data_IF_689185413835
#
_entry.id   IF_689185413835
#
_cell.length_a   1.000
_cell.length_b   1.000
_cell.length_c   1.000
_cell.angle_alpha   90.00
_cell.angle_beta   90.00
_cell.angle_gamma   90.00
#
_symmetry.space_group_name_H-M   'P 1'
#
loop_
_entity.id
_entity.type
_entity.pdbx_description
1 polymer ?
#
# COMPACT_ATOMS: atom_id res chain seq x y z
N UNK A 1 -18.22 -7.23 -22.52
CA UNK A 1 -16.79 -7.12 -21.66
C UNK A 1 -17.01 -8.44 -20.73
N UNK A 2 -15.91 -9.40 -20.90
CA UNK A 2 -15.85 -10.53 -19.96
C UNK A 2 -15.41 -9.82 -18.27
N UNK A 3 -15.66 -10.88 -17.90
CA UNK A 3 -15.28 -10.29 -15.99
C UNK A 3 -13.79 -10.34 -16.31
N UNK A 4 -12.95 -9.65 -15.68
CA UNK A 4 -11.74 -10.14 -15.43
C UNK A 4 -11.59 -10.89 -14.33
N UNK A 5 -10.70 -12.44 -14.63
CA UNK A 5 -10.12 -13.59 -13.85
C UNK A 5 -9.73 -13.03 -12.35
N UNK A 6 -9.17 -12.04 -12.31
CA UNK A 6 -8.29 -11.61 -11.26
C UNK A 6 -9.56 -10.83 -10.05
N UNK A 7 -10.74 -10.45 -10.78
CA UNK A 7 -11.98 -10.17 -10.05
C UNK A 7 -12.84 -11.58 -9.16
N UNK A 8 -12.44 -12.30 -9.89
CA UNK A 8 -13.34 -13.63 -9.75
C UNK A 8 -12.35 -14.19 -8.93
N UNK A 9 -11.29 -14.29 -8.68
CA UNK A 9 -10.28 -14.85 -7.85
C UNK A 9 -10.66 -13.95 -6.38
N UNK A 10 -10.60 -13.03 -6.41
CA UNK A 10 -11.10 -11.58 -4.96
C UNK A 10 -12.59 -12.11 -4.56
N UNK A 11 -13.49 -12.27 -5.23
CA UNK A 11 -14.82 -12.73 -5.04
C UNK A 11 -15.23 -14.39 -4.44
N UNK A 12 -14.80 -14.78 -4.24
CA UNK A 12 -14.69 -16.21 -3.99
C UNK A 12 -14.08 -16.10 -2.40
N UNK A 13 -13.08 -15.41 -2.34
CA UNK A 13 -12.72 -15.54 -0.61
C UNK A 13 -13.72 -14.06 -0.13
N UNK A 14 -14.13 -13.44 -0.69
CA UNK A 14 -15.10 -12.53 -0.05
C UNK A 14 -16.78 -13.45 0.74
N UNK A 15 -16.52 -13.31 1.90
CA UNK A 15 -17.99 -13.69 2.38
C UNK A 15 -19.18 -12.98 2.09
N UNK A 16 -19.34 -11.77 2.20
CA UNK A 16 -20.63 -10.58 1.64
C UNK A 16 -19.99 -10.10 0.71
N UNK A 17 -20.97 -10.73 -0.37
CA UNK A 17 -20.73 -10.05 -1.64
C UNK A 17 -21.46 -8.81 -2.06
N UNK A 18 -22.58 -8.50 -1.21
CA UNK A 18 -24.06 -7.55 -1.48
C UNK A 18 -23.53 -6.34 -1.31
N UNK A 19 -22.53 -5.87 -0.59
CA UNK A 19 -21.84 -4.48 -0.76
C UNK A 19 -20.30 -4.69 -0.61
N UNK A 20 -20.14 -4.67 -1.46
CA UNK A 20 -17.92 -4.61 -1.70
C UNK A 20 -17.94 -2.72 -2.05
N UNK A 21 -17.14 -2.55 -0.71
CA UNK A 21 -16.68 -1.26 -1.37
C UNK A 21 -14.76 -1.58 -1.80
N UNK A 22 -14.65 -0.64 -2.20
CA UNK A 22 -13.36 0.01 -2.81
C UNK A 22 -12.85 1.14 -3.34
N UNK A 23 -11.57 0.91 -2.30
CA UNK A 23 -10.79 1.87 -2.19
C UNK A 23 -9.79 2.36 -3.34
N UNK A 24 -9.42 3.50 -4.01
CA UNK A 24 -9.27 3.98 -5.56
C UNK A 24 -7.43 4.71 -5.18
N UNK A 25 -6.56 4.26 -4.76
CA UNK A 25 -5.69 5.21 -4.78
C UNK A 25 -4.62 5.50 -5.93
N UNK A 26 -4.69 6.80 -6.30
CA UNK A 26 -3.53 7.52 -7.47
C UNK A 26 -3.78 6.60 -8.89
N UNK A 27 -5.38 6.86 -8.75
CA UNK A 27 -6.34 6.56 -9.67
C UNK A 27 -7.33 7.91 -10.30
N UNK A 28 -6.79 8.68 -11.76
CA UNK A 28 -7.59 10.03 -11.77
C UNK A 28 -8.59 9.36 -12.65
N UNK A 29 -9.65 9.85 -12.23
CA UNK A 29 -10.99 10.19 -13.19
C UNK A 29 -10.70 10.44 -14.72
N UNK A 30 -10.31 11.54 -14.79
CA UNK A 30 -10.44 11.93 -16.33
C UNK A 30 -9.13 10.95 -16.93
N UNK A 31 -8.06 10.50 -16.56
CA UNK A 31 -7.10 9.91 -17.29
C UNK A 31 -6.81 8.52 -17.65
N UNK A 32 -8.00 7.83 -16.46
CA UNK A 32 -7.70 7.05 -16.01
C UNK A 32 -8.99 5.98 -16.19
N UNK A 33 -10.05 6.85 -17.39
CA UNK A 33 -11.01 6.09 -17.56
C UNK A 33 -11.40 4.52 -17.93
N UNK A 34 -10.08 3.79 -18.82
CA UNK A 34 -10.49 2.63 -18.86
C UNK A 34 -10.22 1.51 -17.53
N UNK A 35 -9.75 1.91 -16.50
CA UNK A 35 -9.87 1.15 -15.40
C UNK A 35 -11.24 1.54 -14.41
N UNK A 36 -11.78 2.71 -14.24
CA UNK A 36 -12.93 2.77 -14.41
C UNK A 36 -14.00 2.29 -14.77
N UNK A 37 -13.74 2.15 -16.41
CA UNK A 37 -14.93 1.39 -17.19
C UNK A 37 -14.81 -0.28 -16.80
N UNK A 38 -13.73 -0.80 -16.77
CA UNK A 38 -13.80 -2.18 -16.30
C UNK A 38 -13.86 -2.53 -14.74
N UNK A 39 -13.55 -1.49 -13.80
CA UNK A 39 -14.31 -1.56 -12.62
C UNK A 39 -15.67 -1.22 -12.41
N UNK A 40 -16.58 -0.58 -13.06
CA UNK A 40 -17.91 -0.25 -13.44
C UNK A 40 -19.03 -1.47 -13.94
N UNK A 41 -18.09 -1.95 -15.06
CA UNK A 41 -18.74 -3.78 -15.30
C UNK A 41 -18.36 -4.72 -14.77
N UNK A 42 -18.01 -4.63 -13.62
CA UNK A 42 -18.10 -5.34 -12.05
C UNK A 42 -19.11 -5.99 -12.13
N UNK A 43 -19.74 -7.46 -11.53
CA UNK A 43 -21.21 -7.73 -11.00
C UNK A 43 -20.97 -8.14 -9.49
N UNK A 44 -21.07 -8.28 -8.57
CA UNK A 44 -22.32 -7.30 -8.42
C UNK A 44 -21.58 -5.55 -8.22
N UNK A 45 -22.64 -4.84 -8.11
CA UNK A 45 -22.23 -3.74 -8.21
C UNK A 45 -21.51 -3.08 -6.73
N UNK A 46 -20.23 -2.29 -7.26
CA UNK A 46 -19.47 -2.09 -6.27
C UNK A 46 -19.58 -0.66 -5.92
N UNK A 47 -19.41 -0.50 -4.25
CA UNK A 47 -18.83 1.22 -3.73
C UNK A 47 -17.59 1.59 -4.48
N UNK A 48 -17.90 3.36 -4.63
CA UNK A 48 -16.39 3.37 -5.07
C UNK A 48 -15.84 4.81 -3.93
N UNK A 49 -14.61 4.36 -3.61
CA UNK A 49 -13.99 6.18 -3.15
C UNK A 49 -12.70 6.24 -3.33
N UNK A 50 -13.03 7.63 -3.86
CA UNK A 50 -11.40 8.13 -3.89
C UNK A 50 -10.45 8.02 -2.66
N UNK A 51 -9.47 7.63 -2.54
CA UNK A 51 -8.63 7.62 -1.32
C UNK A 51 -7.69 9.17 -1.64
N UNK A 52 -7.78 10.06 -1.20
CA UNK A 52 -6.97 11.09 -1.20
C UNK A 52 -5.42 11.41 -0.25
N UNK A 53 -4.55 11.74 -0.60
CA UNK A 53 -3.31 12.03 -0.17
C UNK A 53 -2.34 13.04 -0.68
N UNK A 54 -1.88 13.63 -0.02
CA UNK A 54 -0.92 14.81 -0.71
C UNK A 54 0.30 14.05 -1.29
N UNK A 55 1.10 14.61 -2.12
CA UNK A 55 2.07 13.78 -2.43
C UNK A 55 3.56 14.25 -1.81
N UNK A 56 4.21 13.28 -1.69
CA UNK A 56 5.63 13.70 -0.86
C UNK A 56 6.46 15.03 -2.01
N UNK A 57 7.11 15.49 -1.28
CA UNK A 57 7.68 16.42 -1.89
C UNK A 57 8.92 16.11 -2.94
N UNK A 58 8.89 16.79 -4.33
CA UNK A 58 9.50 16.42 -5.40
C UNK A 58 10.76 16.63 -5.37
N UNK A 59 11.39 18.03 -4.37
CA UNK A 59 12.43 17.37 -3.68
C UNK A 59 13.33 16.47 -3.29
N UNK A 60 12.29 15.99 -2.68
CA UNK A 60 13.35 14.64 -1.57
C UNK A 60 13.56 13.30 -2.98
N UNK A 61 14.46 12.77 -2.70
CA UNK A 61 15.12 11.72 -3.46
C UNK A 61 15.06 10.47 -2.77
N UNK A 62 15.30 9.82 -3.26
CA UNK A 62 15.60 8.02 -2.53
C UNK A 62 16.81 8.12 -1.48
N UNK A 63 17.62 8.92 -2.16
CA UNK A 63 18.85 8.56 -0.99
C UNK A 63 18.71 9.55 0.28
N UNK A 64 17.75 10.25 0.51
CA UNK A 64 17.37 10.64 1.61
C UNK A 64 17.02 10.19 2.27
N UNK A 65 15.98 9.15 1.84
CA UNK A 65 15.39 8.06 3.07
C UNK A 65 16.45 6.72 2.98
N UNK A 66 17.36 6.29 2.18
CA UNK A 66 18.38 5.63 2.04
C UNK A 66 19.29 5.67 1.35
N UNK A 67 19.96 6.79 2.55
CA UNK A 67 21.83 7.13 2.21
C UNK A 67 22.48 5.84 2.19
N UNK A 68 23.71 5.82 1.73
CA UNK A 68 24.27 5.03 1.34
C UNK A 68 25.23 4.58 2.52
N UNK A 69 25.61 5.67 3.81
CA UNK A 69 26.06 5.87 4.34
C UNK A 69 25.63 6.39 6.10
N UNK A 70 25.40 5.74 6.80
CA UNK A 70 24.58 6.48 7.84
C UNK A 70 25.63 7.05 9.05
N UNK A 71 25.56 8.43 9.45
CA UNK A 71 26.00 8.87 10.63
C UNK A 71 26.30 8.07 11.91
N UNK A 72 26.79 7.12 12.36
CA UNK A 72 26.79 6.16 13.47
C UNK A 72 27.25 7.31 14.80
N UNK A 73 27.95 8.65 14.75
CA UNK A 73 29.03 9.29 15.54
C UNK A 73 27.49 10.31 16.03
N UNK A 74 26.54 10.42 15.79
CA UNK A 74 25.24 11.08 16.98
C UNK A 74 24.51 12.18 16.59
N UNK A 75 24.54 12.34 14.98
CA UNK A 75 23.41 13.35 14.71
C UNK A 75 22.22 13.04 14.67
N UNK A 76 20.99 13.65 15.11
CA UNK A 76 19.59 13.75 15.30
C UNK A 76 19.13 13.00 14.17
N UNK A 77 18.52 11.95 13.50
CA UNK A 77 17.87 11.32 12.50
C UNK A 77 17.16 12.24 11.69
N UNK A 78 17.51 12.75 10.52
CA UNK A 78 16.88 13.38 9.36
C UNK A 78 15.03 13.03 9.48
N UNK A 79 13.68 13.49 10.32
CA UNK A 79 12.78 13.01 9.60
C UNK A 79 12.42 13.80 8.58
N UNK A 80 11.82 12.72 7.69
CA UNK A 80 11.11 12.87 6.74
C UNK A 80 10.13 12.72 6.50
N UNK A 81 9.12 13.68 6.24
CA UNK A 81 7.63 13.32 6.40
C UNK A 81 7.11 12.82 4.76
N UNK A 82 7.06 11.70 4.91
CA UNK A 82 5.93 10.93 3.82
C UNK A 82 4.20 11.47 4.43
N UNK A 83 3.78 12.30 3.09
CA UNK A 83 2.25 12.34 3.93
C UNK A 83 1.62 10.90 3.38
N UNK A 84 0.78 10.67 3.87
CA UNK A 84 -0.58 9.84 4.51
C UNK A 84 -2.05 10.33 4.65
N UNK A 85 -3.00 9.48 3.91
CA UNK A 85 -4.20 10.01 4.35
C UNK A 85 -4.08 9.41 5.55
N UNK A 86 -5.82 10.41 5.68
CA UNK A 86 -6.57 9.91 7.11
C UNK A 86 -6.93 9.02 6.99
N UNK A 87 -6.29 7.75 7.08
CA UNK A 87 -6.68 6.62 7.02
C UNK A 87 -8.18 6.12 7.87
N UNK A 88 -8.57 6.80 8.74
CA UNK A 88 -10.35 6.89 9.38
C UNK A 88 -10.98 7.27 8.69
N UNK A 89 -10.75 7.94 7.92
CA UNK A 89 -11.70 8.60 6.89
C UNK A 89 -12.34 7.29 5.96
N UNK A 90 -11.80 6.13 5.86
CA UNK A 90 -11.66 5.16 4.34
C UNK A 90 -11.98 3.93 5.70
N UNK A 91 -12.92 3.60 6.16
CA UNK A 91 -13.23 2.75 6.84
C UNK A 91 -14.27 1.32 5.60
N UNK A 92 -13.94 0.85 6.14
CA UNK A 92 -15.02 -0.52 5.75
C UNK A 92 -14.27 -1.02 4.05
N UNK A 93 -13.42 -0.60 3.61
CA UNK A 93 -13.01 -1.05 2.28
C UNK A 93 -12.52 -2.53 2.01
N UNK A 94 -12.74 -3.21 1.22
CA UNK A 94 -12.67 -4.42 1.18
C UNK A 94 -11.24 -4.88 -0.33
N UNK A 95 -11.38 -4.37 -1.44
CA UNK A 95 -10.74 -3.99 -2.15
C UNK A 95 -9.47 -2.89 -2.39
N UNK A 96 -8.60 -2.68 -2.24
CA UNK A 96 -7.93 -1.54 -2.37
C UNK A 96 -7.04 -1.39 -4.01
N UNK A 97 -7.67 -0.95 -4.94
CA UNK A 97 -7.09 -0.79 -6.12
C UNK A 97 -6.40 0.40 -5.85
N UNK A 98 -5.09 0.18 -6.70
CA UNK A 98 -3.92 1.39 -6.66
C UNK A 98 -3.13 1.31 -8.27
N UNK A 99 -3.19 2.53 -9.01
CA UNK A 99 -2.32 2.39 -9.85
C UNK A 99 -0.57 2.94 -9.58
N UNK A 100 0.31 2.45 -9.95
CA UNK A 100 1.39 2.05 -9.20
C UNK A 100 2.26 3.15 -10.76
N UNK A 101 2.85 4.34 -10.32
CA UNK A 101 3.63 5.11 -11.09
C UNK A 101 4.81 4.21 -11.12
N UNK A 102 5.09 3.95 -12.98
CA UNK A 102 6.22 3.82 -13.86
C UNK A 102 6.83 4.74 -13.85
N UNK A 103 7.80 5.26 -13.77
CA UNK A 103 8.96 5.81 -13.34
C UNK A 103 10.39 5.50 -13.99
N UNK A 104 11.02 6.08 -15.05
CA UNK A 104 12.46 6.47 -15.51
C UNK A 104 13.50 5.61 -14.18
N UNK A 105 13.08 6.20 -12.76
CA UNK A 105 13.85 5.78 -11.81
C UNK A 105 13.89 4.40 -11.31
N UNK A 106 13.18 3.54 -11.79
CA UNK A 106 12.78 2.41 -11.79
C UNK A 106 12.59 1.53 -10.20
N UNK A 107 13.17 0.76 -9.72
CA UNK A 107 12.72 0.85 -8.44
C UNK A 107 13.41 1.84 -7.13
N UNK A 108 13.82 2.97 -7.31
CA UNK A 108 14.50 3.51 -6.31
C UNK A 108 12.99 5.07 -6.38
N UNK A 109 12.32 4.90 -7.08
CA UNK A 109 11.39 5.96 -7.16
C UNK A 109 10.82 6.46 -5.46
N UNK A 110 10.33 7.45 -4.88
CA UNK A 110 10.22 7.95 -3.55
C UNK A 110 8.35 7.73 -4.00
N UNK A 111 7.86 8.18 -5.20
CA UNK A 111 6.68 8.85 -5.10
C UNK A 111 5.82 6.94 -5.21
N UNK A 112 6.17 5.93 -6.14
CA UNK A 112 6.27 4.86 -6.01
C UNK A 112 5.92 4.31 -4.67
N UNK A 113 7.23 4.73 -3.72
CA UNK A 113 7.08 4.22 -2.08
C UNK A 113 6.17 4.68 -1.85
N UNK A 114 5.61 6.23 -1.82
CA UNK A 114 4.53 6.62 -0.98
C UNK A 114 3.69 5.71 -1.15
N UNK A 115 3.19 5.29 -2.83
CA UNK A 115 1.84 4.81 -2.99
C UNK A 115 1.95 3.65 -2.61
N UNK A 116 3.37 2.80 -2.58
CA UNK A 116 2.93 1.10 -1.88
C UNK A 116 2.68 1.09 -0.15
N UNK A 117 2.97 2.42 0.31
CA UNK A 117 2.92 2.60 1.69
C UNK A 117 1.66 3.07 2.09
N UNK A 118 0.87 3.83 1.26
CA UNK A 118 -0.25 4.52 1.37
C UNK A 118 -1.45 3.12 0.99
N UNK A 119 -0.83 2.03 0.65
CA UNK A 119 -1.81 0.92 0.43
C UNK A 119 -1.95 -0.19 1.65
N UNK A 120 -0.49 -0.41 1.76
CA UNK A 120 -0.21 -1.08 3.03
C UNK A 120 -0.89 -0.10 4.43
N UNK A 121 -0.55 0.34 4.64
CA UNK A 121 -1.60 0.97 5.89
C UNK A 121 -3.00 1.26 5.74
N UNK A 122 -3.95 1.32 4.62
CA UNK A 122 -5.37 1.40 4.30
C UNK A 122 -5.67 -0.38 4.56
N UNK A 123 -4.46 -1.24 4.16
CA UNK A 123 -4.96 -2.24 4.36
C UNK A 123 -4.83 -3.23 5.69
N UNK A 124 -3.84 -2.61 6.33
CA UNK A 124 -4.03 -3.18 7.74
C UNK A 124 -4.97 -2.34 8.71
N UNK A 125 -5.41 -0.94 8.07
CA UNK A 125 -6.67 -0.15 9.02
C UNK A 125 -7.73 -0.92 8.81
N UNK A 126 -7.77 -1.31 7.61
CA UNK A 126 -9.22 -2.31 7.17
C UNK A 126 -8.99 -3.32 7.19
N UNK A 127 -8.22 -4.34 7.47
CA UNK A 127 -8.21 -5.07 8.01
C UNK A 127 -8.07 -5.73 9.04
N UNK A 128 -8.22 -5.09 10.24
CA UNK A 128 -8.56 -5.09 11.61
C UNK A 128 -9.84 -4.55 11.97
N UNK A 129 -10.55 -5.81 12.51
CA UNK A 129 -12.16 -5.27 12.62
C UNK A 129 -13.11 -5.09 13.89
N UNK A 130 -11.76 -5.30 14.78
CA UNK A 130 -11.95 -4.72 16.48
C UNK A 130 -10.48 -4.89 17.00
N UNK A 131 -10.22 -3.69 17.54
CA UNK A 131 -8.81 -3.72 18.14
C UNK A 131 -8.54 -4.68 19.63
N UNK A 132 -9.45 -5.02 20.15
CA UNK A 132 -9.66 -6.24 20.89
C UNK A 132 -9.45 -7.67 20.39
N UNK A 133 -10.29 -8.06 19.48
CA UNK A 133 -10.76 -9.48 18.79
C UNK A 133 -9.13 -9.83 18.02
N UNK A 134 -8.89 -10.81 17.92
CA UNK A 134 -7.31 -11.43 17.12
C UNK A 134 -7.66 -11.90 15.85
N UNK A 135 -9.18 -11.34 15.08
CA UNK A 135 -9.68 -11.68 13.59
C UNK A 135 -9.14 -10.60 13.11
N UNK A 136 -8.66 -10.86 11.88
CA UNK A 136 -8.42 -9.75 10.74
C UNK A 136 -9.46 -10.21 9.75
N UNK A 137 -10.03 -8.93 9.53
CA UNK A 137 -11.03 -9.16 7.91
C UNK A 137 -9.68 -9.55 6.84
N UNK A 138 -9.86 -10.34 5.78
CA UNK A 138 -9.55 -10.14 4.62
C UNK A 138 -9.53 -9.43 3.48
N UNK A 139 -8.76 -8.30 3.31
CA UNK A 139 -8.48 -7.44 2.75
C UNK A 139 -8.01 -7.88 1.32
N UNK A 140 -8.09 -7.54 0.22
CA UNK A 140 -7.72 -7.83 -0.88
C UNK A 140 -6.81 -6.28 -1.45
N UNK A 141 -5.83 -6.41 -2.22
CA UNK A 141 -5.10 -5.06 -3.14
C UNK A 141 -4.58 -5.62 -4.53
N UNK A 142 -4.84 -4.64 -5.28
CA UNK A 142 -4.82 -5.09 -6.81
C UNK A 142 -4.04 -3.89 -7.51
N UNK A 143 -3.08 -3.83 -7.62
CA UNK A 143 -2.01 -3.02 -8.37
C UNK A 143 -1.96 -3.19 -9.73
N UNK A 144 -2.17 -1.94 -10.58
CA UNK A 144 -2.62 -1.48 -11.93
C UNK A 144 -1.48 -0.95 -12.53
N UNK A 145 -0.89 -1.73 -13.35
CA UNK A 145 0.02 -1.15 -14.00
C UNK A 145 1.48 -2.27 -14.24
N UNK A 146 2.62 -1.75 -14.95
CA UNK A 146 3.60 -2.29 -15.96
C UNK A 146 4.51 -2.85 -14.64
N UNK A 147 4.63 -1.72 -13.95
CA UNK A 147 6.03 -2.07 -12.74
C UNK A 147 5.80 -3.05 -11.68
N UNK A 148 4.53 -3.44 -11.38
CA UNK A 148 3.89 -4.09 -10.40
C UNK A 148 4.05 -3.43 -8.86
N UNK A 149 3.84 -3.54 -8.05
CA UNK A 149 4.06 -2.76 -6.47
C UNK A 149 5.83 -3.20 -6.29
N UNK A 150 5.89 -2.56 -5.00
CA UNK A 150 7.36 -3.20 -4.02
C UNK A 150 7.36 -4.72 -3.99
N UNK A 151 8.21 -5.15 -3.77
CA UNK A 151 8.17 -6.89 -3.47
C UNK A 151 8.68 -6.78 -1.79
N UNK A 152 9.37 -6.04 -1.38
CA UNK A 152 9.92 -5.93 -0.07
C UNK A 152 8.60 -5.42 0.59
N UNK A 153 7.51 -4.45 0.18
CA UNK A 153 6.19 -4.63 1.04
C UNK A 153 4.96 -5.47 0.65
N UNK A 154 5.14 -5.72 -0.55
CA UNK A 154 4.14 -6.86 -1.15
C UNK A 154 4.78 -8.21 -1.20
N UNK A 155 4.85 -8.82 -0.68
CA UNK A 155 5.40 -10.27 -1.05
C UNK A 155 5.27 -11.14 -2.17
N UNK A 156 5.89 -11.64 -2.31
CA UNK A 156 5.32 -12.23 -3.88
C UNK A 156 4.38 -14.23 -3.17
N UNK A 157 4.67 -14.67 -2.01
CA UNK A 157 4.10 -15.25 -1.29
C UNK A 157 2.30 -14.89 -1.40
N UNK A 158 2.00 -13.75 -0.98
CA UNK A 158 0.74 -13.36 -0.99
C UNK A 158 0.06 -12.69 -2.45
N UNK A 159 0.89 -13.04 -3.53
CA UNK A 159 0.71 -12.93 -4.81
C UNK A 159 -0.40 -13.99 -4.94
N UNK A 160 -1.85 -13.78 -5.45
CA UNK A 160 -2.80 -14.48 -5.90
C UNK A 160 -2.98 -14.87 -7.54
N UNK A 161 -2.93 -13.73 -7.99
CA UNK A 161 -2.77 -13.67 -9.82
C UNK A 161 -2.33 -12.78 -10.16
N UNK A 162 -1.64 -13.14 -11.11
CA UNK A 162 -1.54 -11.69 -11.90
C UNK A 162 -1.84 -11.67 -13.41
N UNK A 163 -2.38 -10.66 -14.00
CA UNK A 163 -3.50 -10.35 -15.24
C UNK A 163 -3.00 -9.74 -16.16
N UNK A 164 -1.83 -9.46 -17.20
CA UNK A 164 -1.79 -8.40 -17.22
C UNK A 164 -0.95 -7.64 -16.79
N UNK A 165 -1.53 -6.46 -16.82
CA UNK A 165 -1.20 -5.11 -15.73
C UNK A 165 -1.93 -5.47 -14.13
N UNK A 166 -2.39 -6.22 -14.49
CA UNK A 166 -3.16 -6.53 -12.29
C UNK A 166 -2.56 -7.12 -12.20
N UNK A 167 -1.92 -7.00 -10.89
CA UNK A 167 -1.55 -7.55 -9.91
C UNK A 167 -2.46 -7.92 -8.32
N UNK A 168 -2.29 -8.88 -8.31
CA UNK A 168 -3.56 -8.83 -7.07
C UNK A 168 -3.32 -9.63 -5.60
N UNK A 169 -3.42 -9.43 -4.51
CA UNK A 169 -2.90 -9.67 -3.51
C UNK A 169 -3.72 -9.96 -2.37
N UNK A 170 -3.68 -11.04 -1.40
CA UNK A 170 -4.20 -11.21 0.22
C UNK A 170 -3.45 -10.97 0.70
N UNK A 171 -2.65 -9.80 1.62
CA UNK A 171 -1.92 -9.76 2.42
C UNK A 171 -1.86 -10.10 3.69
N UNK A 172 -0.74 -10.59 3.75
CA UNK A 172 -0.65 -11.28 5.56
C UNK A 172 -0.59 -9.67 6.19
N UNK A 173 -1.76 -9.37 6.72
CA UNK A 173 -1.77 -8.16 7.73
C UNK A 173 -1.27 -8.42 9.00
N UNK A 174 -0.29 -8.99 9.18
CA UNK A 174 0.27 -9.21 10.96
C UNK A 174 2.04 -8.78 10.28
N UNK A 175 2.29 -9.67 9.05
CA UNK A 175 3.52 -9.39 8.18
C UNK A 175 4.04 -8.11 8.17
N UNK A 176 2.47 -7.80 7.34
CA UNK A 176 2.49 -5.97 6.63
C UNK A 176 2.90 -5.20 7.67
N UNK A 177 1.81 -5.36 8.91
CA UNK A 177 1.96 -4.44 9.85
C UNK A 177 3.17 -4.45 10.74
N UNK A 178 3.92 -5.53 11.09
CA UNK A 178 5.70 -5.39 11.19
C UNK A 178 6.24 -4.39 11.05
N UNK A 179 6.06 -4.47 9.42
CA UNK A 179 7.04 -4.00 8.64
C UNK A 179 7.00 -2.43 8.54
N UNK A 180 5.24 -2.24 8.64
CA UNK A 180 5.02 -0.79 8.88
C UNK A 180 5.48 -0.06 10.29
N UNK A 181 5.68 -0.75 11.33
CA UNK A 181 5.97 -0.47 12.02
C UNK A 181 7.49 -0.07 12.68
N UNK A 182 8.56 -0.60 11.43
CA UNK A 182 9.78 -0.09 10.45
C UNK A 182 9.73 1.44 10.61
N UNK A 183 11.55 2.31 10.96
CA UNK A 183 11.11 3.51 10.26
C UNK A 183 11.36 3.66 8.93
N UNK A 184 11.01 4.62 7.95
CA UNK A 184 10.65 4.57 6.84
C UNK A 184 12.23 5.09 6.55
N UNK A 185 12.83 4.33 6.07
CA UNK A 185 14.57 4.52 5.47
C UNK A 185 15.30 4.19 6.71
N UNK A 186 16.74 4.23 6.07
CA UNK A 186 18.00 4.06 7.06
C UNK A 186 18.38 5.06 7.88
N UNK A 187 18.39 6.58 7.16
CA UNK A 187 18.49 7.57 7.87
C UNK A 187 17.25 8.18 8.93
N UNK A 188 16.22 7.18 9.35
CA UNK A 188 15.12 7.10 10.41
C UNK A 188 15.86 6.18 11.59
N UNK A 189 16.64 5.03 11.38
CA UNK A 189 16.50 4.09 12.55
C UNK A 189 18.17 4.58 13.19
N UNK A 190 17.38 5.04 14.84
CA UNK A 190 18.14 5.25 15.66
C UNK A 190 19.65 4.43 15.83
N UNK A 191 20.75 4.64 16.31
CA UNK A 191 22.17 3.60 17.13
C UNK A 191 21.46 3.81 18.29
N UNK A 192 21.18 2.27 18.58
CA UNK A 192 21.15 1.89 19.67
C UNK A 192 22.14 1.84 20.92
N UNK A 193 22.32 2.85 21.49
CA UNK A 193 23.08 2.94 22.69
C UNK A 193 22.93 1.80 23.59
N UNK A 194 22.74 0.86 24.04
CA UNK A 194 22.57 0.31 25.42
C UNK A 194 23.80 1.17 26.28
N UNK A 195 23.20 1.68 27.04
CA UNK A 195 23.94 2.51 28.36
C UNK A 195 24.62 0.71 28.72
N UNK A 196 25.86 0.97 28.67
CA UNK A 196 25.71 -0.37 29.84
C UNK A 196 26.24 -0.25 31.13
N UNK A 197 26.16 -0.91 32.10
CA UNK A 197 25.32 0.03 32.96
C UNK A 197 26.59 0.56 33.83
N UNK A 198 25.77 2.02 35.01
CA UNK A 198 26.88 2.62 35.78
C UNK A 198 26.42 1.55 37.00
N UNK A 199 28.34 0.95 37.39
CA UNK A 199 28.33 0.64 38.86
C UNK A 199 28.59 1.82 39.36
#
# INVERSE_FOLDING_TARGET
MTKPSWFEAITKGITNTKNIKVGLVNIDARLDDKIYQQLHALQPKLDFVSIHFDHVNKTLKWDDFFPKWIDEEGHQPKYLEMPMPRLKDYEDVNIIVAKVPCVEEGIRDVFRLQVNLVVANLAIENGWVTKLERDTRKVYVVFVGSCGPMIEIFRCDDLLIQEGEYWVYQPDLNSLKHQMLMPLGSSQVAPGYAKTGML
#
